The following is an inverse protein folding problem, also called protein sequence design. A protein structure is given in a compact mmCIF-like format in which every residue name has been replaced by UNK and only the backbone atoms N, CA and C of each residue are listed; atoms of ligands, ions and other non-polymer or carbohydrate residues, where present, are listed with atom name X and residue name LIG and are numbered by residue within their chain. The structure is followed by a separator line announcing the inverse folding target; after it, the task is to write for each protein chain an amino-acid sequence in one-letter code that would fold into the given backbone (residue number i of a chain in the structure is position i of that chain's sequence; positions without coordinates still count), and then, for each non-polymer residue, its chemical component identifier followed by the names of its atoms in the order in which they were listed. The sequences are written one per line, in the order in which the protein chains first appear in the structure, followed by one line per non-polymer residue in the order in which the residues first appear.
data_IF_442643230158
#
_entry.id   IF_442643230158
#
_cell.length_a   1.000
_cell.length_b   1.000
_cell.length_c   1.000
_cell.angle_alpha   90.00
_cell.angle_beta   90.00
_cell.angle_gamma   90.00
#
_symmetry.space_group_name_H-M   'P 1'
#
loop_
_entity.id
_entity.type
_entity.pdbx_description
1 polymer ?
#
# COMPACT_ATOMS: atom_id res chain seq x y z
N UNK A 1 18.42 -3.53 4.80
CA UNK A 1 17.34 -4.16 4.96
C UNK A 1 17.09 -4.09 6.29
N UNK A 2 17.35 -4.64 7.56
CA UNK A 2 16.94 -4.82 8.31
C UNK A 2 16.71 -2.81 9.01
N UNK A 3 17.33 -2.78 9.48
CA UNK A 3 17.35 -1.38 9.75
C UNK A 3 16.46 -0.31 9.36
N UNK A 4 16.57 -0.22 7.77
CA UNK A 4 15.46 0.57 6.68
C UNK A 4 13.98 0.17 7.24
N UNK A 5 13.87 -1.00 7.23
CA UNK A 5 12.70 -1.89 7.43
C UNK A 5 12.06 -1.18 8.96
N UNK A 6 12.68 -1.58 10.37
CA UNK A 6 12.52 -1.43 11.61
C UNK A 6 12.17 0.36 11.60
N UNK A 7 12.96 1.51 10.56
CA UNK A 7 12.87 2.85 10.54
C UNK A 7 11.63 3.38 9.83
N UNK A 8 11.32 2.54 8.74
CA UNK A 8 10.03 2.93 8.48
C UNK A 8 8.99 2.47 9.03
N UNK A 9 8.39 1.48 9.82
CA UNK A 9 7.31 0.95 10.36
C UNK A 9 6.95 1.77 11.73
N UNK A 10 8.62 1.75 12.24
CA UNK A 10 8.51 2.53 13.72
C UNK A 10 8.27 4.15 13.89
N UNK A 11 8.30 4.29 12.24
CA UNK A 11 8.29 6.01 12.14
C UNK A 11 8.58 7.29 13.34
N UNK A 12 9.73 6.16 14.37
CA UNK A 12 9.79 7.04 15.63
C UNK A 12 11.41 7.14 15.89
N UNK A 13 12.36 7.68 16.07
CA UNK A 13 13.97 7.55 15.94
C UNK A 13 14.32 7.46 17.60
N UNK A 14 13.89 7.67 18.50
CA UNK A 14 13.30 7.05 19.55
C UNK A 14 13.29 5.61 20.00
N UNK A 15 12.62 5.11 19.07
CA UNK A 15 12.17 3.78 19.40
C UNK A 15 13.13 3.05 19.94
N UNK A 16 13.05 1.88 20.84
CA UNK A 16 13.69 0.69 21.28
C UNK A 16 13.86 -0.26 20.03
N UNK A 17 12.47 -0.46 19.68
CA UNK A 17 12.73 -1.24 18.69
C UNK A 17 13.43 -1.10 17.57
N UNK A 18 14.03 -0.09 17.08
CA UNK A 18 14.88 0.33 16.03
C UNK A 18 15.92 -0.69 16.08
N UNK A 19 16.35 -1.40 14.92
CA UNK A 19 17.58 -2.06 14.96
C UNK A 19 18.95 -2.07 15.39
N UNK A 20 19.40 -0.42 15.41
CA UNK A 20 19.90 0.34 15.77
C UNK A 20 19.98 0.09 17.59
N UNK A 21 19.20 0.39 17.79
CA UNK A 21 18.83 0.14 19.37
C UNK A 21 18.67 -1.22 20.17
N UNK A 22 18.87 -2.08 18.66
CA UNK A 22 19.06 -3.81 19.57
C UNK A 22 19.97 -4.24 19.88
N UNK A 23 19.92 -5.03 21.04
CA UNK A 23 21.38 -5.51 21.91
C UNK A 23 21.86 -6.24 20.50
N UNK A 24 22.88 -6.37 20.15
CA UNK A 24 23.45 -7.21 19.23
C UNK A 24 23.45 -8.86 19.35
N UNK A 25 23.43 -9.62 20.09
CA UNK A 25 23.46 -11.06 20.71
C UNK A 25 21.85 -11.40 20.31
N UNK A 26 21.08 -10.20 20.59
CA UNK A 26 19.57 -10.56 20.52
C UNK A 26 19.11 -10.54 19.04
N UNK A 27 20.09 -9.86 18.13
CA UNK A 27 19.89 -9.99 16.62
C UNK A 27 20.55 -10.88 15.88
N UNK A 28 21.76 -11.27 16.59
CA UNK A 28 22.28 -12.41 16.05
C UNK A 28 21.80 -13.60 15.85
N UNK A 29 20.97 -13.58 17.07
CA UNK A 29 20.66 -15.32 17.40
C UNK A 29 19.03 -15.07 16.25
N UNK A 30 18.29 -14.01 15.91
CA UNK A 30 17.00 -14.27 15.28
C UNK A 30 17.60 -14.26 13.83
N UNK A 31 18.78 -13.75 13.47
CA UNK A 31 18.85 -13.64 12.47
C UNK A 31 19.07 -14.95 11.69
N UNK A 32 19.17 -16.18 12.54
CA UNK A 32 19.53 -17.32 12.04
C UNK A 32 18.12 -18.22 11.94
N UNK A 33 17.06 -17.54 12.40
CA UNK A 33 15.44 -17.91 12.20
C UNK A 33 14.80 -17.47 10.61
N UNK A 34 15.85 -16.69 10.06
CA UNK A 34 14.98 -16.04 8.78
C UNK A 34 16.00 -16.07 7.32
N UNK A 35 15.68 -16.09 6.31
CA UNK A 35 16.32 -15.84 5.17
C UNK A 35 15.80 -14.60 4.43
N UNK A 36 17.05 -13.82 4.54
CA UNK A 36 17.07 -12.52 3.45
C UNK A 36 17.06 -12.90 1.98
N UNK A 37 16.09 -12.39 1.01
CA UNK A 37 16.30 -12.49 -0.84
C UNK A 37 15.80 -10.72 -1.15
N UNK A 38 16.18 -10.45 -2.45
CA UNK A 38 16.18 -9.31 -2.96
C UNK A 38 15.25 -9.88 -4.29
N UNK A 39 14.26 -9.21 -4.77
CA UNK A 39 13.52 -9.28 -5.83
C UNK A 39 14.08 -8.19 -7.18
N UNK A 40 15.29 -8.19 -8.22
CA UNK A 40 15.39 -7.44 -9.07
C UNK A 40 14.15 -7.07 -9.58
N UNK A 41 14.15 -5.48 -10.06
CA UNK A 41 12.51 -4.87 -10.49
C UNK A 41 13.33 -5.42 -12.03
N UNK A 42 12.50 -6.22 -13.16
CA UNK A 42 12.80 -5.99 -14.54
C UNK A 42 11.66 -4.88 -15.42
N UNK A 43 10.20 -4.88 -14.54
CA UNK A 43 9.19 -4.28 -15.14
C UNK A 43 8.13 -4.07 -13.97
N UNK A 44 7.84 -3.04 -14.59
CA UNK A 44 6.48 -2.85 -13.41
C UNK A 44 5.23 -2.43 -14.50
N UNK A 45 4.14 -3.80 -14.43
CA UNK A 45 2.74 -3.69 -15.24
C UNK A 45 1.57 -3.22 -13.99
N UNK A 46 0.62 -2.91 -14.33
CA UNK A 46 -0.61 -2.49 -13.12
C UNK A 46 -1.73 -2.54 -14.23
N UNK A 47 -2.97 -2.75 -13.75
CA UNK A 47 -4.26 -3.00 -14.27
C UNK A 47 -5.50 -2.23 -13.13
N UNK A 48 -5.84 -1.21 -13.97
CA UNK A 48 -6.91 -0.42 -13.36
C UNK A 48 -8.26 -0.97 -13.55
N UNK A 49 -9.15 -1.99 -12.97
CA UNK A 49 -10.67 -1.80 -13.43
C UNK A 49 -11.53 -0.95 -12.79
N UNK A 50 -11.83 0.13 -12.88
CA UNK A 50 -12.87 0.95 -12.20
C UNK A 50 -14.16 1.29 -12.90
N UNK A 51 -14.56 0.27 -13.58
CA UNK A 51 -16.13 0.84 -14.28
C UNK A 51 -16.11 1.67 -15.48
N UNK A 52 -14.70 1.63 -15.84
CA UNK A 52 -14.22 3.40 -16.75
C UNK A 52 -15.02 2.98 -18.24
N UNK A 53 -15.48 1.44 -18.56
CA UNK A 53 -16.39 1.39 -19.93
C UNK A 53 -17.77 1.61 -19.69
N UNK A 54 -18.58 2.30 -18.61
CA UNK A 54 -19.78 2.89 -17.53
C UNK A 54 -20.07 4.00 -18.52
N UNK A 55 -21.43 4.17 -18.98
CA UNK A 55 -21.90 5.36 -18.65
C UNK A 55 -21.76 6.43 -17.57
N UNK A 56 -21.91 8.21 -17.65
CA UNK A 56 -21.60 8.54 -16.61
C UNK A 56 -22.65 8.23 -15.44
N UNK A 57 -24.25 8.14 -15.62
CA UNK A 57 -24.80 7.78 -14.74
C UNK A 57 -24.61 6.20 -14.17
N UNK A 58 -24.61 5.26 -15.09
CA UNK A 58 -23.60 4.50 -13.94
C UNK A 58 -22.59 4.16 -12.96
N UNK A 59 -21.79 4.85 -13.92
CA UNK A 59 -20.66 5.22 -13.14
C UNK A 59 -20.50 5.83 -11.86
N UNK A 60 -21.63 7.23 -11.82
CA UNK A 60 -21.78 7.95 -10.72
C UNK A 60 -22.44 7.34 -9.58
N UNK A 61 -23.43 6.11 -10.12
CA UNK A 61 -23.96 5.16 -8.99
C UNK A 61 -23.22 4.09 -8.45
N UNK A 62 -21.63 3.57 -8.59
CA UNK A 62 -21.27 2.79 -8.54
C UNK A 62 -20.38 3.14 -7.48
N UNK A 63 -19.99 4.90 -7.77
CA UNK A 63 -19.65 5.30 -6.82
C UNK A 63 -19.85 5.77 -5.24
N UNK A 64 -21.40 6.22 -5.73
CA UNK A 64 -22.32 6.32 -4.81
C UNK A 64 -22.14 5.12 -3.77
N UNK A 65 -22.42 4.21 -4.20
CA UNK A 65 -22.58 3.10 -3.36
C UNK A 65 -21.27 2.68 -2.63
N UNK A 66 -20.16 2.59 -3.70
CA UNK A 66 -18.95 1.99 -2.73
C UNK A 66 -18.58 3.19 -1.69
N UNK A 67 -18.26 4.74 -2.33
CA UNK A 67 -18.32 5.01 -1.22
C UNK A 67 -19.08 5.28 0.47
N UNK A 68 -19.91 4.66 0.44
CA UNK A 68 -20.65 4.11 1.59
C UNK A 68 -20.48 3.01 2.06
N UNK A 69 -19.53 2.03 1.42
CA UNK A 69 -19.51 0.62 1.97
C UNK A 69 -18.03 0.49 2.98
N UNK A 70 -17.46 -0.33 2.92
CA UNK A 70 -16.42 -0.41 3.90
C UNK A 70 -14.57 -0.16 3.10
N UNK A 71 -13.92 0.24 3.99
CA UNK A 71 -12.38 0.98 3.83
C UNK A 71 -12.26 1.04 2.44
N UNK A 72 -12.06 -0.52 1.62
CA UNK A 72 -11.40 -0.69 0.43
C UNK A 72 -12.46 -0.60 -0.70
N UNK A 73 -14.15 -0.29 -0.14
CA UNK A 73 -14.94 0.27 -1.10
C UNK A 73 -14.60 1.66 -1.31
N UNK A 74 -14.42 2.01 -0.28
CA UNK A 74 -14.66 3.73 -0.22
C UNK A 74 -13.04 4.45 -0.69
N UNK A 75 -11.58 2.96 -0.77
CA UNK A 75 -10.83 3.22 -1.64
C UNK A 75 -11.16 3.46 -2.94
N UNK A 76 -11.77 2.50 -3.37
CA UNK A 76 -12.15 2.68 -4.87
C UNK A 76 -12.91 3.36 -5.00
N UNK A 77 -14.27 3.76 -4.27
CA UNK A 77 -14.59 4.99 -4.95
C UNK A 77 -13.94 6.54 -4.73
N UNK A 78 -12.80 6.56 -4.26
CA UNK A 78 -11.43 7.60 -4.24
C UNK A 78 -10.69 7.71 -5.64
N UNK A 79 -10.37 6.37 -5.77
CA UNK A 79 -9.74 6.55 -7.14
C UNK A 79 -10.46 6.34 -8.33
N UNK A 80 -11.82 5.99 -8.14
CA UNK A 80 -12.75 6.75 -9.40
C UNK A 80 -13.12 8.01 -9.26
N UNK A 81 -13.08 8.45 -8.02
CA UNK A 81 -13.52 9.76 -8.30
C UNK A 81 -12.48 10.65 -8.86
N UNK A 82 -11.25 10.32 -8.40
CA UNK A 82 -9.89 11.01 -9.03
C UNK A 82 -10.01 10.88 -10.86
N UNK A 83 -10.83 10.17 -11.34
CA UNK A 83 -10.69 9.84 -12.91
C UNK A 83 -11.94 10.30 -13.45
N UNK A 84 -12.88 10.98 -12.93
CA UNK A 84 -14.05 11.31 -13.33
C UNK A 84 -13.72 12.72 -14.90
N UNK A 85 -13.00 13.40 -14.08
CA UNK A 85 -13.12 14.24 -15.15
C UNK A 85 -12.62 14.08 -16.35
N UNK A 86 -11.28 13.08 -16.50
CA UNK A 86 -11.17 12.47 -17.89
C UNK A 86 -11.77 11.77 -18.95
N UNK A 87 -12.93 11.05 -17.81
CA UNK A 87 -13.98 10.09 -18.70
C UNK A 87 -14.77 10.64 -19.29
N UNK A 88 -15.39 11.44 -18.56
CA UNK A 88 -16.70 12.44 -18.70
C UNK A 88 -16.85 13.75 -18.93
N UNK A 89 -15.54 14.42 -18.76
CA UNK A 89 -15.23 15.93 -18.81
C UNK A 89 -15.42 16.98 -19.85
#
# INVERSE_FOLDING_TARGET
MLDELTSHFENNPSSPSLYKHLPPDYVQHLSKAIVAFEIKVTGMDHVFKLSQNRDQKSYENITEHLSQGNEDEQYIAAEMNKRREDLFG
#
